data_IF_298721006950
#
_entry.id   IF_298721006950
#
_cell.length_a   1.000
_cell.length_b   1.000
_cell.length_c   1.000
_cell.angle_alpha   90.00
_cell.angle_beta   90.00
_cell.angle_gamma   90.00
#
_symmetry.space_group_name_H-M   'P 1'
#
loop_
_entity.id
_entity.type
_entity.pdbx_description
1 polymer ?
#
# COMPACT_ATOMS: atom_id res chain seq x y z
N UNK A 1 -27.48 15.75 -1.77
CA UNK A 1 -26.23 15.05 -1.75
C UNK A 1 -26.34 13.82 -3.04
N UNK A 2 -26.12 13.27 -4.02
CA UNK A 2 -26.21 12.17 -4.80
C UNK A 2 -24.58 11.63 -4.22
N UNK A 3 -24.75 10.08 -4.82
CA UNK A 3 -23.88 9.20 -4.38
C UNK A 3 -22.30 9.62 -5.30
N UNK A 4 -22.43 10.29 -6.28
CA UNK A 4 -21.10 10.85 -7.12
C UNK A 4 -20.67 11.98 -6.05
N UNK A 5 -21.42 12.92 -5.77
CA UNK A 5 -20.77 13.94 -4.60
C UNK A 5 -19.99 13.32 -3.59
N UNK A 6 -20.57 12.08 -3.13
CA UNK A 6 -19.75 11.80 -1.90
C UNK A 6 -18.67 11.28 -2.17
N UNK A 7 -18.37 10.70 -3.12
CA UNK A 7 -16.87 9.63 -4.11
C UNK A 7 -16.32 10.83 -4.96
N UNK A 8 -16.63 12.21 -4.71
CA UNK A 8 -15.86 13.18 -5.43
C UNK A 8 -14.68 13.99 -3.93
N UNK A 9 -16.03 14.03 -2.80
CA UNK A 9 -15.31 14.90 -1.81
C UNK A 9 -14.54 13.91 -0.92
N UNK A 10 -14.67 12.36 -1.70
CA UNK A 10 -13.64 11.33 -0.85
C UNK A 10 -12.44 11.58 -1.53
N UNK A 11 -12.71 11.86 -2.65
CA UNK A 11 -11.42 11.86 -3.77
C UNK A 11 -10.43 12.91 -3.29
N UNK A 12 -11.40 14.32 -3.25
CA UNK A 12 -10.27 15.59 -2.72
C UNK A 12 -10.00 15.36 -1.32
N UNK A 13 -10.70 14.78 -0.40
CA UNK A 13 -10.08 14.39 1.11
C UNK A 13 -8.71 13.81 1.12
N UNK A 14 -8.74 12.39 -0.04
CA UNK A 14 -7.75 11.41 -0.07
C UNK A 14 -6.63 12.11 -0.86
N UNK A 15 -6.61 13.61 -1.84
CA UNK A 15 -5.85 13.53 -2.66
C UNK A 15 -5.17 14.83 -1.76
N UNK A 16 -5.47 15.84 -0.70
CA UNK A 16 -5.31 16.77 0.04
C UNK A 16 -4.38 16.05 1.50
N UNK A 17 -4.26 14.86 1.70
CA UNK A 17 -2.75 14.26 2.45
C UNK A 17 -1.46 13.59 1.76
N UNK A 18 -1.67 13.58 0.04
CA UNK A 18 -0.63 13.27 -0.74
C UNK A 18 0.15 14.43 -1.16
N UNK A 19 1.11 14.44 -0.60
CA UNK A 19 1.99 15.41 -1.04
C UNK A 19 2.53 15.03 -2.32
N UNK A 20 3.56 15.93 -2.63
CA UNK A 20 4.35 15.84 -4.28
C UNK A 20 4.95 14.88 -4.25
N UNK A 21 5.74 14.89 -3.27
CA UNK A 21 7.09 14.04 -3.12
C UNK A 21 6.87 12.92 -2.04
N UNK A 22 5.48 12.56 -2.00
CA UNK A 22 4.76 11.17 -1.29
C UNK A 22 5.54 9.64 -1.90
N UNK A 23 5.95 9.16 -1.06
CA UNK A 23 6.53 7.20 -1.43
C UNK A 23 5.40 6.46 -0.52
N UNK A 24 5.28 5.72 -1.38
CA UNK A 24 3.64 5.10 -1.52
C UNK A 24 4.42 3.41 -0.25
N UNK A 25 4.09 3.53 0.97
CA UNK A 25 4.52 2.17 1.27
C UNK A 25 3.63 0.86 1.37
N UNK A 26 3.65 0.28 0.27
CA UNK A 26 3.16 -0.92 -0.22
C UNK A 26 2.97 -2.04 0.89
N UNK A 27 2.12 -2.44 1.70
CA UNK A 27 2.46 -3.43 2.67
C UNK A 27 1.27 -4.02 2.94
N UNK A 28 0.97 -5.45 3.44
CA UNK A 28 0.22 -6.24 3.85
C UNK A 28 -0.87 -5.58 5.07
N UNK A 29 -2.21 -5.74 4.78
CA UNK A 29 -2.89 -5.37 6.50
C UNK A 29 -2.40 -6.08 7.36
N UNK A 30 -1.75 -7.31 7.64
CA UNK A 30 -1.55 -7.62 8.83
C UNK A 30 -0.90 -6.74 9.75
N UNK A 31 0.02 -5.66 9.25
CA UNK A 31 0.82 -4.79 9.56
C UNK A 31 0.76 -3.95 10.16
N UNK A 32 -0.84 -3.63 9.76
CA UNK A 32 -1.59 -1.97 9.99
C UNK A 32 -1.73 -1.80 11.67
N UNK A 33 -0.72 -1.15 12.23
CA UNK A 33 -1.45 -0.55 13.43
C UNK A 33 -2.66 -0.33 13.71
N UNK A 34 -3.01 -0.74 15.06
CA UNK A 34 -4.36 -0.32 14.95
C UNK A 34 -5.62 -0.97 14.34
N UNK A 35 -4.95 -2.65 13.52
CA UNK A 35 -6.31 -3.08 12.69
C UNK A 35 -6.04 -4.29 13.69
N UNK A 36 -7.75 -5.15 13.97
CA UNK A 36 -8.30 -6.50 14.10
C UNK A 36 -7.19 -7.76 13.45
N UNK A 37 -6.60 -7.47 12.29
CA UNK A 37 -5.41 -8.43 11.98
C UNK A 37 -4.18 -8.03 11.67
N UNK A 38 -3.75 -7.13 13.01
CA UNK A 38 -2.41 -7.03 13.09
C UNK A 38 -2.05 -7.91 13.71
N UNK A 39 -1.18 -8.68 13.25
CA UNK A 39 -0.06 -9.87 13.87
C UNK A 39 1.21 -9.87 14.09
N UNK A 40 2.01 -8.17 13.85
CA UNK A 40 3.00 -7.92 13.39
C UNK A 40 3.52 -6.60 14.59
N UNK A 41 2.32 -6.43 15.37
CA UNK A 41 2.60 -5.57 16.73
C UNK A 41 3.19 -4.17 16.06
N UNK A 42 4.33 -3.72 16.12
CA UNK A 42 5.07 -2.10 15.77
C UNK A 42 5.77 -2.12 15.02
N UNK A 43 5.65 -3.45 14.28
CA UNK A 43 6.79 -3.04 12.79
C UNK A 43 6.26 -2.26 11.54
N UNK A 44 4.80 -2.23 11.87
CA UNK A 44 4.53 -1.02 10.69
C UNK A 44 5.05 0.56 10.69
N UNK A 45 4.84 0.79 12.31
CA UNK A 45 5.54 1.89 12.95
C UNK A 45 7.26 2.07 12.85
N UNK A 46 7.88 0.94 13.13
CA UNK A 46 9.18 1.01 12.77
C UNK A 46 9.68 0.56 11.74
N UNK A 47 9.07 0.19 10.53
CA UNK A 47 9.68 0.09 9.10
C UNK A 47 9.24 1.50 8.54
N UNK A 48 7.96 2.42 9.03
CA UNK A 48 8.13 3.65 8.66
C UNK A 48 9.54 4.67 8.98
N UNK A 49 9.22 4.70 10.34
CA UNK A 49 10.56 5.37 11.10
C UNK A 49 11.93 5.07 10.34
N UNK A 50 12.45 3.65 9.45
CA UNK A 50 13.69 3.35 8.76
C UNK A 50 13.01 3.93 7.74
N UNK A 51 12.25 3.73 7.26
CA UNK A 51 12.06 4.44 6.20
C UNK A 51 12.47 6.02 5.71
N UNK A 52 11.56 6.71 6.69
CA UNK A 52 11.69 7.75 6.84
C UNK A 52 13.65 8.52 7.28
N UNK A 53 14.39 7.72 7.48
CA UNK A 53 15.97 8.06 7.92
C UNK A 53 16.81 7.89 6.87
N UNK A 54 16.23 6.66 6.00
CA UNK A 54 17.02 6.48 4.38
C UNK A 54 16.40 7.42 3.49
N UNK A 55 14.98 7.77 3.87
CA UNK A 55 14.74 8.72 1.94
C UNK A 55 14.24 10.01 2.56
N UNK A 56 14.74 10.50 3.55
CA UNK A 56 14.50 11.82 4.07
C UNK A 56 13.80 13.01 3.02
N UNK A 57 14.00 12.83 1.87
CA UNK A 57 13.32 13.94 0.58
C UNK A 57 11.83 13.47 0.87
N UNK A 58 11.49 12.42 0.94
CA UNK A 58 10.00 11.83 0.77
C UNK A 58 9.23 11.34 2.01
N UNK A 59 8.03 12.02 2.14
CA UNK A 59 7.16 11.92 2.68
C UNK A 59 6.44 10.42 2.67
N UNK A 60 6.75 9.62 3.67
CA UNK A 60 6.07 8.38 3.50
C UNK A 60 4.56 8.48 3.98
N UNK A 61 4.04 8.05 2.84
CA UNK A 61 2.20 7.59 2.66
C UNK A 61 1.99 6.62 2.77
N UNK A 62 1.52 5.98 4.27
CA UNK A 62 0.92 4.91 4.46
C UNK A 62 -0.62 4.48 4.02
N UNK A 63 -1.10 3.37 3.75
CA UNK A 63 -2.82 3.15 3.15
C UNK A 63 -2.84 3.06 4.42
N UNK A 64 -2.57 2.84 5.48
CA UNK A 64 -3.17 2.16 6.86
C UNK A 64 -3.96 3.78 7.45
N UNK A 65 -4.86 4.10 6.52
CA UNK A 65 -5.57 5.87 7.59
C UNK A 65 -6.90 5.47 6.92
N UNK A 66 -7.71 5.83 8.64
CA UNK A 66 -9.36 6.06 7.60
C UNK A 66 -9.74 6.11 6.54
N UNK A 67 -9.40 7.67 6.11
CA UNK A 67 -9.78 8.13 4.99
C UNK A 67 -9.44 6.99 3.48
N UNK A 68 -8.38 6.00 3.63
CA UNK A 68 -8.50 5.41 2.68
C UNK A 68 -9.41 3.70 2.92
N UNK A 69 -9.59 3.79 4.08
CA UNK A 69 -10.65 2.75 4.20
C UNK A 69 -11.91 2.98 3.99
N UNK A 70 -12.21 4.04 4.38
CA UNK A 70 -13.70 4.61 3.44
C UNK A 70 -14.40 5.14 2.37
N UNK A 71 -13.08 5.50 1.71
CA UNK A 71 -13.09 5.53 0.13
C UNK A 71 -13.18 4.20 -0.48
N UNK A 72 -12.35 3.09 0.36
CA UNK A 72 -12.34 2.10 -0.40
C UNK A 72 -13.61 1.34 -0.27
N UNK A 73 -14.30 1.17 0.84
CA UNK A 73 -15.72 0.77 0.79
C UNK A 73 -16.35 1.29 0.00
N UNK A 74 -16.48 3.08 0.00
CA UNK A 74 -16.86 3.56 -1.15
C UNK A 74 -17.39 3.09 -2.28
N UNK A 75 -16.24 3.06 -3.16
CA UNK A 75 -15.40 2.28 -4.38
C UNK A 75 -16.04 0.83 -4.21
N UNK A 76 -16.26 0.29 -3.53
CA UNK A 76 -16.50 -0.91 -3.30
C UNK A 76 -17.91 -1.61 -3.62
N UNK A 77 -18.50 -0.52 -3.19
CA UNK A 77 -20.11 0.06 -3.02
C UNK A 77 -20.55 0.58 -4.35
N UNK A 78 -19.77 1.41 -5.14
CA UNK A 78 -20.09 2.04 -6.59
C UNK A 78 -20.01 1.15 -7.52
N UNK A 79 -18.50 0.52 -7.78
CA UNK A 79 -17.94 -0.21 -8.75
C UNK A 79 -17.67 -1.55 -8.71
N UNK A 80 -18.24 -2.28 -7.37
CA UNK A 80 -18.05 -3.23 -7.31
C UNK A 80 -16.33 -3.97 -6.45
N UNK A 81 -15.41 -2.90 -7.03
CA UNK A 81 -13.88 -2.94 -6.86
C UNK A 81 -13.33 -1.91 -5.82
N UNK A 82 -13.07 -2.43 -4.24
CA UNK A 82 -12.77 -1.15 -3.76
C UNK A 82 -11.00 -1.07 -4.09
N UNK A 83 -10.32 -2.27 -4.40
CA UNK A 83 -8.91 -1.74 -5.10
C UNK A 83 -8.41 -0.58 -6.26
N UNK A 84 -9.81 -0.53 -6.57
CA UNK A 84 -9.80 0.62 -8.02
C UNK A 84 -9.57 2.20 -7.52
N UNK A 85 -9.99 2.30 -6.60
CA UNK A 85 -9.67 3.31 -5.75
C UNK A 85 -7.76 3.58 -5.24
N UNK A 86 -7.20 2.88 -5.38
CA UNK A 86 -5.81 3.20 -5.24
C UNK A 86 -5.00 3.09 -6.14
N UNK A 87 -5.50 2.68 -7.42
CA UNK A 87 -4.63 2.77 -8.68
C UNK A 87 -5.78 3.98 -9.30
N UNK A 88 -6.49 3.95 -9.00
CA UNK A 88 -7.00 5.27 -10.16
C UNK A 88 -6.81 7.15 -9.61
N UNK A 89 -6.95 6.62 -8.14
CA UNK A 89 -6.66 7.61 -7.28
C UNK A 89 -5.16 8.26 -6.32
N UNK A 90 -4.45 7.31 -5.41
CA UNK A 90 -3.58 7.34 -5.00
C UNK A 90 -2.52 7.08 -5.39
N UNK A 91 -2.26 5.97 -6.17
CA UNK A 91 -0.75 5.67 -6.62
C UNK A 91 -0.65 6.60 -7.82
N UNK A 92 -1.46 6.80 -8.98
CA UNK A 92 -0.82 7.80 -9.41
C UNK A 92 -0.06 9.48 -9.26
N UNK A 93 -0.65 9.32 -7.79
CA UNK A 93 -0.06 10.98 -7.46
C UNK A 93 1.05 10.59 -6.43
N UNK A 94 1.64 9.40 -6.27
CA UNK A 94 3.46 9.23 -5.47
C UNK A 94 4.30 9.62 -6.50
N UNK A 95 5.48 9.96 -5.82
CA UNK A 95 6.83 9.82 -6.59
C UNK A 95 7.72 8.60 -6.43
N UNK A 96 7.30 7.72 -5.58
CA UNK A 96 7.95 6.50 -5.28
C UNK A 96 7.06 5.38 -5.14
N UNK A 97 7.72 4.16 -4.69
CA UNK A 97 7.05 3.00 -3.36
C UNK A 97 8.05 2.27 -3.15
N UNK A 98 7.74 1.95 -1.40
CA UNK A 98 8.36 0.52 -1.21
C UNK A 98 7.53 -0.30 -0.42
N UNK A 99 7.85 -1.20 -1.09
CA UNK A 99 7.14 -2.34 -0.87
C UNK A 99 7.32 -3.18 0.16
N UNK A 100 6.62 -4.13 1.23
CA UNK A 100 7.16 -4.85 2.52
C UNK A 100 6.87 -5.97 1.51
N UNK A 101 7.40 -6.97 1.94
CA UNK A 101 7.48 -9.00 1.62
C UNK A 101 7.07 -9.39 2.81
N UNK A 102 6.58 -10.73 2.43
CA UNK A 102 6.60 -11.24 3.76
C UNK A 102 8.23 -12.17 4.07
N UNK A 103 7.89 -12.31 5.04
CA UNK A 103 9.18 -13.40 5.85
C UNK A 103 9.70 -14.34 4.86
N UNK A 104 8.74 -15.61 3.85
CA UNK A 104 9.56 -16.29 3.02
C UNK A 104 9.82 -15.32 1.53
N UNK A 105 10.00 -14.14 1.25
CA UNK A 105 10.56 -13.38 0.78
C UNK A 105 9.31 -13.24 -0.41
N UNK A 106 8.14 -13.84 -0.31
CA UNK A 106 6.75 -13.47 -1.44
C UNK A 106 6.12 -12.62 -1.28
N UNK A 107 5.76 -11.85 -2.27
CA UNK A 107 5.22 -10.62 -2.81
C UNK A 107 3.04 -11.00 -2.77
N UNK A 108 2.73 -10.18 -1.64
CA UNK A 108 1.08 -10.21 -1.57
C UNK A 108 0.06 -9.81 -2.67
N UNK A 109 -0.50 -10.25 -3.61
CA UNK A 109 -1.07 -10.19 -4.52
C UNK A 109 -1.46 -8.23 -4.86
N UNK A 110 -1.62 -7.72 -4.00
CA UNK A 110 -2.10 -6.09 -4.00
C UNK A 110 -1.07 -5.49 -3.58
N UNK A 111 -0.18 -5.72 -3.15
CA UNK A 111 1.37 -4.99 -2.77
C UNK A 111 2.21 -5.17 -4.42
N UNK A 112 2.18 -6.28 -5.24
CA UNK A 112 2.70 -6.46 -5.67
C UNK A 112 2.05 -5.54 -7.25
N UNK A 113 0.95 -5.52 -7.21
CA UNK A 113 0.27 -4.58 -8.52
C UNK A 113 0.27 -3.47 -8.27
N UNK A 114 0.66 -2.87 -7.05
CA UNK A 114 0.62 -1.56 -6.69
C UNK A 114 2.47 -1.04 -6.50
N UNK A 115 2.95 -1.98 -6.68
CA UNK A 115 4.58 -1.82 -6.81
C UNK A 115 5.03 -1.74 -8.21
N UNK A 116 4.26 -2.62 -9.05
CA UNK A 116 4.44 -2.91 -10.56
C UNK A 116 3.52 -1.76 -11.29
N UNK A 117 2.71 -1.15 -10.53
CA UNK A 117 2.34 -0.65 -11.36
C UNK A 117 2.82 1.26 -11.25
N UNK A 118 3.74 1.61 -10.08
CA UNK A 118 4.27 2.51 -9.70
C UNK A 118 5.42 1.71 -10.90
N UNK A 119 6.40 1.34 -10.91
CA UNK A 119 7.87 0.64 -11.53
C UNK A 119 7.47 1.23 -13.22
N UNK A 120 6.05 0.38 -13.58
CA UNK A 120 5.39 1.08 -14.85
C UNK A 120 5.87 2.38 -15.45
N UNK A 121 5.29 2.95 -14.60
CA UNK A 121 4.85 4.35 -14.44
C UNK A 121 6.50 5.01 -14.41
N UNK A 122 7.83 4.48 -14.43
CA UNK A 122 8.74 4.90 -14.02
C UNK A 122 9.06 5.65 -13.12
N UNK A 123 8.65 5.22 -11.73
CA UNK A 123 8.98 5.80 -10.60
C UNK A 123 9.70 4.85 -9.76
N UNK A 124 10.79 5.46 -9.05
CA UNK A 124 11.43 4.96 -8.17
C UNK A 124 10.82 3.97 -7.04
N UNK A 125 11.19 2.07 -7.23
CA UNK A 125 10.79 1.40 -6.47
C UNK A 125 11.93 0.70 -5.44
N UNK A 126 11.37 0.52 -4.37
CA UNK A 126 12.02 -0.34 -3.59
C UNK A 126 12.03 -1.34 -2.84
N UNK A 127 12.05 -2.07 -2.31
CA UNK A 127 11.81 -3.83 -2.14
C UNK A 127 12.20 -3.14 -0.36
N UNK A 128 11.72 -3.36 0.50
CA UNK A 128 11.99 -3.96 2.27
C UNK A 128 11.46 -5.05 3.13
N UNK A 129 12.09 -5.83 3.82
CA UNK A 129 11.56 -6.53 4.66
C UNK A 129 11.41 -6.37 5.93
N UNK A 130 10.89 -7.17 7.17
CA UNK A 130 10.35 -6.88 8.15
C UNK A 130 12.25 -6.70 8.75
N UNK A 131 13.08 -7.03 8.19
CA UNK A 131 14.58 -6.60 9.37
C UNK A 131 14.81 -5.19 8.75
N UNK A 132 14.08 -4.88 7.85
CA UNK A 132 14.28 -3.16 6.81
C UNK A 132 15.50 -3.26 6.63
N UNK A 133 15.61 -3.67 5.71
CA UNK A 133 16.58 -4.16 4.84
C UNK A 133 16.14 -4.24 3.32
N UNK A 134 16.72 -2.48 2.48
CA UNK A 134 16.32 -2.24 1.64
C UNK A 134 16.38 -2.10 0.35
N UNK A 135 16.02 -2.93 -0.57
CA UNK A 135 17.06 -3.15 -1.86
C UNK A 135 16.22 -2.29 -3.28
N UNK A 136 16.85 -1.70 -4.24
CA UNK A 136 16.11 -0.95 -5.18
C UNK A 136 15.55 -2.22 -6.19
N UNK A 137 14.85 -1.84 -6.82
CA UNK A 137 14.16 -2.76 -7.76
C UNK A 137 14.28 -2.37 -9.15
N UNK A 138 14.79 -2.85 -10.04
CA UNK A 138 14.31 -2.58 -11.56
C UNK A 138 12.93 -2.89 -12.16
N UNK A 139 12.80 -4.48 -11.40
CA UNK A 139 11.96 -5.30 -12.15
C UNK A 139 11.24 -6.11 -11.11
N UNK A 140 9.70 -6.18 -11.37
CA UNK A 140 9.13 -7.46 -10.39
C UNK A 140 9.56 -8.41 -10.93
N UNK A 141 9.55 -9.49 -9.73
CA UNK A 141 9.84 -10.70 -9.99
C UNK A 141 8.71 -11.66 -10.13
N UNK A 142 7.75 -11.94 -11.04
CA UNK A 142 6.40 -12.68 -10.80
C UNK A 142 6.23 -13.69 -10.48
N UNK A 143 7.27 -14.51 -10.48
CA UNK A 143 7.93 -15.83 -9.31
C UNK A 143 7.48 -15.70 -7.93
N UNK A 144 7.97 -14.64 -7.28
CA UNK A 144 7.35 -14.10 -5.99
C UNK A 144 5.57 -13.98 -5.74
N UNK A 145 5.04 -13.50 -6.76
CA UNK A 145 4.11 -13.22 -6.59
C UNK A 145 3.00 -14.17 -6.49
N UNK A 146 2.71 -13.39 -4.72
CA UNK A 146 1.13 -14.71 -4.41
C UNK A 146 -0.07 -14.59 -5.40
N UNK A 147 -0.67 -15.43 -5.11
CA UNK A 147 -2.37 -15.37 -5.83
C UNK A 147 -3.06 -14.46 -4.61
N UNK A 148 -4.37 -13.98 -4.84
CA UNK A 148 -5.60 -13.39 -3.63
C UNK A 148 -5.48 -14.81 -2.82
N UNK A 149 -5.61 -15.91 -3.25
CA UNK A 149 -6.12 -17.09 -1.98
C UNK A 149 -4.52 -17.08 -1.16
N UNK A 150 -3.01 -17.22 -1.54
CA UNK A 150 -2.39 -17.17 -0.77
C UNK A 150 -2.00 -16.41 -0.15
N UNK A 151 -2.03 -15.11 -0.22
CA UNK A 151 -2.07 -13.67 0.40
C UNK A 151 -2.77 -13.34 1.43
N UNK A 152 -3.93 -13.87 1.30
CA UNK A 152 -5.32 -14.41 2.32
C UNK A 152 -4.80 -15.20 3.28
N UNK A 153 -4.11 -16.76 3.02
CA UNK A 153 -3.47 -17.25 3.65
C UNK A 153 -2.84 -16.86 5.02
N UNK A 154 -1.88 -15.94 4.47
CA UNK A 154 -0.82 -15.22 5.35
C UNK A 154 -1.31 -14.31 5.64
N UNK A 155 -2.18 -13.65 5.90
CA UNK A 155 -2.69 -12.00 6.47
C UNK A 155 -3.47 -12.50 7.42
N UNK A 156 -4.72 -13.72 7.06
CA UNK A 156 -5.66 -13.99 7.85
C UNK A 156 -5.20 -15.03 8.34
N UNK A 157 -5.34 -14.70 10.13
CA UNK A 157 -5.10 -16.23 11.10
C UNK A 157 -6.42 -17.55 10.16
N UNK A 158 -6.16 -18.81 10.40
CA UNK A 158 -6.65 -19.69 9.85
C UNK A 158 -8.08 -19.98 10.98
N UNK A 159 -9.17 -20.02 10.48
CA UNK A 159 -10.07 -20.12 11.85
C UNK A 159 -10.13 -21.85 12.17
#
# INVERSE_FOLDING_TARGET
MGEKDIVEEGIKSALSLIAPDSMYFAHPVNFYEGSKFNSHGKTESNLIKKISREFPNYKIHNPNQSIHQENYQLWKKQFGNGMKYYFEVVLPKMSACIYLVFEDGMIGKGVFGEAEHLLQAKKPVWEINENGIITPISKMDHSRMLSVEETRERVYPKK
#
